data_IF_536411909559
#
_entry.id   IF_536411909559
#
_cell.length_a   1.000
_cell.length_b   1.000
_cell.length_c   1.000
_cell.angle_alpha   90.00
_cell.angle_beta   90.00
_cell.angle_gamma   90.00
#
_symmetry.space_group_name_H-M   'P 1'
#
loop_
_entity.id
_entity.type
_entity.pdbx_description
1 polymer ?
#
# COMPACT_ATOMS: atom_id res chain seq x y z
N UNK A 1 -16.09 -2.55 20.06
CA UNK A 1 -15.00 -4.21 19.51
C UNK A 1 -15.63 -5.28 18.97
N UNK A 2 -16.63 -5.79 19.47
CA UNK A 2 -17.30 -7.21 19.41
C UNK A 2 -18.47 -7.03 17.96
N UNK A 3 -18.64 -5.92 17.73
CA UNK A 3 -19.77 -4.91 17.24
C UNK A 3 -19.29 -4.98 15.02
N UNK A 4 -17.86 -4.79 15.64
CA UNK A 4 -17.56 -3.77 14.53
C UNK A 4 -16.21 -4.58 13.84
N UNK A 5 -15.44 -4.98 14.90
CA UNK A 5 -13.78 -5.53 14.05
C UNK A 5 -13.88 -6.81 14.56
N UNK A 6 -14.58 -7.45 14.97
CA UNK A 6 -15.08 -8.63 15.32
C UNK A 6 -15.17 -10.22 14.16
N UNK A 7 -16.21 -9.38 13.07
CA UNK A 7 -17.18 -9.93 12.39
C UNK A 7 -15.71 -10.31 11.07
N UNK A 8 -14.83 -9.26 10.93
CA UNK A 8 -13.65 -9.04 9.78
C UNK A 8 -12.32 -9.68 10.36
N UNK A 9 -12.19 -9.85 11.46
CA UNK A 9 -11.20 -11.02 12.16
C UNK A 9 -11.51 -11.87 12.33
N UNK A 10 -12.83 -12.34 12.35
CA UNK A 10 -13.10 -13.84 12.38
C UNK A 10 -12.88 -14.43 10.58
N UNK A 11 -13.90 -14.00 9.80
CA UNK A 11 -13.43 -14.04 8.55
C UNK A 11 -11.97 -14.29 8.07
N UNK A 12 -11.04 -13.31 8.61
CA UNK A 12 -9.95 -13.60 8.61
C UNK A 12 -9.23 -14.60 9.15
N UNK A 13 -9.27 -14.97 10.37
CA UNK A 13 -8.72 -15.77 11.13
C UNK A 13 -8.93 -17.06 11.04
N UNK A 14 -10.54 -17.11 10.88
CA UNK A 14 -11.33 -18.24 11.07
C UNK A 14 -10.72 -19.80 9.73
N UNK A 15 -10.70 -18.74 8.46
CA UNK A 15 -10.43 -19.91 7.21
C UNK A 15 -8.91 -20.08 7.47
N UNK A 16 -7.93 -19.17 8.36
CA UNK A 16 -6.62 -19.46 8.17
C UNK A 16 -5.78 -20.75 9.15
N UNK A 17 -6.83 -20.67 10.07
CA UNK A 17 -6.35 -22.01 11.42
C UNK A 17 -6.82 -23.04 10.98
N UNK A 18 -8.01 -23.13 10.28
CA UNK A 18 -8.61 -24.35 9.81
C UNK A 18 -7.68 -24.70 8.94
N UNK A 19 -7.36 -24.13 7.68
CA UNK A 19 -6.42 -24.12 6.86
C UNK A 19 -5.11 -24.95 7.27
N UNK A 20 -4.42 -24.06 8.23
CA UNK A 20 -3.01 -24.72 8.88
C UNK A 20 -3.51 -26.01 9.93
N UNK A 21 -4.45 -26.34 10.24
CA UNK A 21 -4.57 -27.31 10.69
C UNK A 21 -5.27 -28.58 9.59
N UNK A 22 -5.70 -28.36 8.65
CA UNK A 22 -5.94 -28.93 7.35
C UNK A 22 -4.53 -29.79 6.87
N UNK A 23 -3.77 -28.22 6.84
CA UNK A 23 -2.05 -28.33 5.93
C UNK A 23 -1.36 -29.84 7.03
N UNK A 24 -1.46 -29.27 8.75
CA UNK A 24 -0.78 -30.33 9.74
C UNK A 24 -1.14 -31.45 9.44
N UNK A 25 -2.19 -31.38 9.07
CA UNK A 25 -2.93 -33.09 9.20
C UNK A 25 -2.56 -33.76 7.81
N UNK A 26 -2.53 -33.22 6.37
CA UNK A 26 -2.23 -33.34 5.08
C UNK A 26 -1.24 -33.68 5.15
N UNK A 27 -0.40 -33.80 5.82
CA UNK A 27 0.97 -34.41 5.32
C UNK A 27 1.00 -35.58 5.94
N UNK A 28 0.35 -36.61 5.54
CA UNK A 28 -0.24 -38.07 5.71
C UNK A 28 -0.80 -38.69 4.72
N UNK A 29 -1.53 -37.98 3.46
CA UNK A 29 -1.88 -38.47 2.35
C UNK A 29 -2.08 -38.02 1.12
N UNK A 30 -0.87 -38.50 0.05
CA UNK A 30 -0.85 -38.08 -1.17
C UNK A 30 -1.19 -38.42 -2.13
N UNK A 31 -3.06 -37.84 -1.98
CA UNK A 31 -3.65 -38.66 -2.88
C UNK A 31 -5.06 -37.64 -3.51
N UNK A 32 -4.68 -36.53 -3.79
CA UNK A 32 -5.51 -34.94 -3.97
C UNK A 32 -4.87 -34.13 -4.73
N UNK A 33 -3.52 -33.91 -4.90
CA UNK A 33 -3.16 -33.30 -5.14
C UNK A 33 -3.27 -31.77 -6.34
N UNK A 34 -4.39 -32.00 -6.84
CA UNK A 34 -4.54 -31.12 -8.03
C UNK A 34 -5.20 -29.89 -7.44
N UNK A 35 -6.32 -30.41 -6.91
CA UNK A 35 -7.76 -29.16 -6.37
C UNK A 35 -7.22 -28.77 -4.48
N UNK A 36 -6.42 -29.54 -3.93
CA UNK A 36 -5.36 -29.56 -2.79
C UNK A 36 -4.45 -28.40 -2.83
N UNK A 37 -3.77 -28.68 -4.06
CA UNK A 37 -2.31 -27.03 -4.34
C UNK A 37 -3.26 -26.00 -4.50
N UNK A 38 -4.30 -25.80 -5.58
CA UNK A 38 -4.98 -24.62 -5.71
C UNK A 38 -5.79 -23.85 -4.67
N UNK A 39 -6.18 -24.90 -3.49
CA UNK A 39 -6.65 -24.59 -2.26
C UNK A 39 -5.43 -23.55 -0.89
N UNK A 40 -4.33 -24.30 -0.91
CA UNK A 40 -3.36 -23.99 -0.21
C UNK A 40 -2.63 -22.81 -0.96
N UNK A 41 -2.44 -22.38 -2.29
CA UNK A 41 -2.45 -20.80 -2.21
C UNK A 41 -3.19 -19.61 -1.92
N UNK A 42 -4.73 -20.26 -2.55
CA UNK A 42 -5.43 -19.31 -2.05
C UNK A 42 -5.56 -18.95 -0.40
N UNK A 43 -5.08 -20.17 0.07
CA UNK A 43 -4.74 -19.79 1.93
C UNK A 43 -3.70 -18.63 1.46
N UNK A 44 -2.21 -18.77 1.32
CA UNK A 44 -1.36 -17.82 1.47
C UNK A 44 -1.82 -16.38 0.61
N UNK A 45 -2.77 -15.91 -0.11
CA UNK A 45 -3.37 -14.65 0.02
C UNK A 45 -4.36 -14.49 0.98
N UNK A 46 -5.37 -14.92 2.09
CA UNK A 46 -5.60 -14.86 2.95
C UNK A 46 -4.99 -14.17 3.90
N UNK A 47 -3.41 -15.06 3.91
CA UNK A 47 -2.65 -14.17 5.19
C UNK A 47 -1.86 -12.84 4.42
N UNK A 48 -2.04 -12.72 3.13
CA UNK A 48 -1.93 -11.15 2.81
C UNK A 48 -2.85 -10.08 3.27
N UNK A 49 -4.44 -10.47 3.16
CA UNK A 49 -5.45 -9.89 2.98
C UNK A 49 -5.33 -9.97 5.37
N UNK A 50 -4.55 -10.52 5.79
CA UNK A 50 -4.34 -9.91 7.24
C UNK A 50 -3.69 -8.57 7.30
N UNK A 51 -2.63 -7.97 6.55
CA UNK A 51 -2.09 -6.56 6.60
C UNK A 51 -3.54 -5.90 6.37
N UNK A 52 -4.59 -6.16 5.91
CA UNK A 52 -6.07 -5.20 6.18
C UNK A 52 -6.17 -4.63 7.96
N UNK A 53 -5.21 -5.84 9.10
CA UNK A 53 -5.22 -5.23 10.29
C UNK A 53 -4.36 -4.39 10.45
N UNK A 54 -3.53 -3.78 9.47
CA UNK A 54 -2.47 -2.53 9.66
C UNK A 54 -3.77 -0.81 9.45
N UNK A 55 -4.44 -1.45 8.88
CA UNK A 55 -5.65 -0.30 9.04
C UNK A 55 -6.19 -0.13 10.35
N UNK A 56 -6.27 -1.11 11.59
CA UNK A 56 -6.02 -0.66 12.96
C UNK A 56 -5.16 -0.02 13.22
N UNK A 57 -3.77 0.04 12.53
CA UNK A 57 -2.78 0.98 12.95
C UNK A 57 -3.39 2.34 12.80
N UNK A 58 -4.27 2.49 11.81
CA UNK A 58 -4.85 3.65 11.93
C UNK A 58 -5.45 4.25 13.02
N UNK A 59 -6.06 3.56 13.93
CA UNK A 59 -6.37 3.80 15.22
C UNK A 59 -5.15 4.31 16.16
N UNK A 60 -3.85 4.12 16.03
CA UNK A 60 -2.93 4.15 16.72
C UNK A 60 -1.94 5.56 16.32
N UNK A 61 -2.00 5.57 14.77
CA UNK A 61 -1.60 6.71 14.21
C UNK A 61 -2.48 7.91 14.42
N UNK A 62 -3.83 7.43 14.72
CA UNK A 62 -4.76 8.99 15.31
C UNK A 62 -4.47 9.45 16.63
N UNK A 63 -4.29 8.43 17.45
CA UNK A 63 -3.75 8.62 18.84
C UNK A 63 -2.18 9.04 19.02
N UNK A 64 -1.22 9.12 18.22
CA UNK A 64 -0.19 9.85 18.03
C UNK A 64 -0.73 10.97 17.40
N UNK A 65 -1.14 11.19 16.60
CA UNK A 65 -1.56 12.74 15.98
C UNK A 65 -2.17 13.04 17.12
N UNK A 66 -2.90 12.45 17.96
CA UNK A 66 -3.64 13.94 19.58
C UNK A 66 -2.50 13.63 20.04
N UNK A 67 -0.93 12.92 20.63
CA UNK A 67 -0.21 13.20 20.99
C UNK A 67 0.80 14.00 20.22
N UNK A 68 0.98 14.51 19.38
CA UNK A 68 1.81 15.18 18.26
C UNK A 68 1.01 16.60 18.10
N UNK A 69 1.28 17.36 18.92
CA UNK A 69 0.43 19.04 19.39
C UNK A 69 0.49 19.64 18.25
N UNK A 70 1.84 19.14 17.48
CA UNK A 70 2.44 20.45 16.52
C UNK A 70 1.49 20.08 15.08
N UNK A 71 0.69 20.83 15.01
CA UNK A 71 0.14 20.77 13.90
C UNK A 71 0.82 20.92 12.15
N UNK A 72 1.79 20.91 11.95
CA UNK A 72 3.29 20.56 10.95
C UNK A 72 3.11 18.99 10.96
N UNK A 73 3.50 18.51 12.12
CA UNK A 73 3.80 16.70 12.02
C UNK A 73 2.49 16.03 12.05
N UNK A 74 1.06 16.70 11.96
CA UNK A 74 0.08 15.93 11.51
C UNK A 74 0.00 16.00 10.23
N UNK A 75 0.19 17.24 9.70
CA UNK A 75 -0.16 17.09 8.12
C UNK A 75 1.11 16.44 7.20
N UNK A 76 2.76 16.11 8.27
CA UNK A 76 3.75 15.26 7.68
C UNK A 76 2.96 13.86 8.04
N UNK A 77 2.27 13.55 8.83
CA UNK A 77 2.11 11.93 9.20
C UNK A 77 1.13 11.80 8.42
N UNK A 78 -0.06 13.02 7.84
CA UNK A 78 -0.82 12.28 6.61
C UNK A 78 -0.04 12.32 5.39
N UNK A 79 0.69 12.72 4.98
CA UNK A 79 1.65 12.15 3.71
C UNK A 79 2.65 10.82 3.97
N UNK A 80 2.62 10.38 4.80
CA UNK A 80 3.67 9.32 5.72
C UNK A 80 2.70 8.36 5.10
N UNK A 81 1.33 8.98 5.73
CA UNK A 81 0.25 7.41 5.77
C UNK A 81 -0.09 7.40 4.08
N UNK A 82 -0.44 8.02 3.47
CA UNK A 82 -0.80 8.01 1.52
C UNK A 82 0.35 7.29 0.97
N UNK A 83 1.66 7.17 1.45
CA UNK A 83 3.10 6.58 1.24
C UNK A 83 2.04 5.18 1.22
N UNK A 84 2.38 4.84 2.94
CA UNK A 84 2.79 3.50 3.24
C UNK A 84 1.03 2.90 2.88
N UNK A 85 0.22 3.48 2.72
CA UNK A 85 -1.13 3.19 1.74
C UNK A 85 -1.00 3.01 0.49
N UNK A 86 -0.41 3.50 -0.48
CA UNK A 86 -0.23 2.86 -1.92
C UNK A 86 0.56 1.54 -2.16
N UNK A 87 2.06 1.81 -1.03
CA UNK A 87 3.01 0.45 -1.04
C UNK A 87 2.43 -0.59 -1.23
N UNK A 88 0.83 -0.92 -0.12
CA UNK A 88 0.35 -1.77 0.53
C UNK A 88 -0.86 -2.10 -0.47
N UNK A 89 -1.27 -0.74 -1.70
CA UNK A 89 -2.28 -1.26 -2.57
C UNK A 89 -1.38 -2.02 -3.76
N UNK A 90 0.05 -1.84 -4.12
CA UNK A 90 0.71 -1.97 -4.54
C UNK A 90 1.27 -3.83 -4.20
N UNK A 91 1.67 -3.68 -3.10
CA UNK A 91 2.01 -5.05 -2.71
C UNK A 91 0.44 -6.33 -2.90
N UNK A 92 -0.57 -5.61 -2.74
CA UNK A 92 -1.73 -6.53 -2.84
C UNK A 92 -1.95 -7.05 -4.00
N UNK A 93 -1.74 -6.15 -4.92
CA UNK A 93 -1.65 -5.93 -6.61
C UNK A 93 -0.79 -6.90 -6.93
N UNK A 94 0.37 -6.35 -6.79
CA UNK A 94 1.32 -7.29 -7.25
C UNK A 94 1.65 -9.09 -6.62
N UNK A 95 0.93 -9.06 -5.61
CA UNK A 95 0.46 -10.61 -4.69
C UNK A 95 -0.85 -11.49 -5.83
N UNK A 96 -1.78 -10.54 -6.30
CA UNK A 96 -2.57 -11.39 -7.19
C UNK A 96 -2.11 -11.49 -8.19
N UNK A 97 -1.50 -10.56 -9.32
CA UNK A 97 -0.39 -11.02 -10.67
C UNK A 97 0.37 -12.31 -10.32
N UNK A 98 1.15 -12.08 -9.51
CA UNK A 98 1.72 -13.53 -9.33
C UNK A 98 1.18 -14.87 -9.08
N UNK A 99 -0.59 -14.56 -8.07
CA UNK A 99 -1.19 -15.74 -7.99
C UNK A 99 -1.97 -15.94 -9.09
N UNK A 100 -2.26 -14.91 -10.17
CA UNK A 100 -2.92 -15.38 -11.50
C UNK A 100 -2.13 -15.96 -12.46
N UNK A 101 -0.25 -15.89 -12.70
CA UNK A 101 0.64 -16.79 -13.20
C UNK A 101 0.00 -17.79 -12.59
N UNK A 102 1.11 -18.08 -11.24
CA UNK A 102 1.02 -19.12 -10.76
C UNK A 102 -0.12 -20.62 -11.04
N UNK A 103 -1.31 -19.60 -10.70
CA UNK A 103 -2.68 -20.54 -10.91
C UNK A 103 -2.66 -21.42 -12.41
N UNK A 104 -2.10 -20.83 -13.26
CA UNK A 104 -2.23 -20.84 -14.81
C UNK A 104 -0.96 -22.08 -15.03
N UNK A 105 0.36 -21.42 -14.33
CA UNK A 105 1.62 -22.41 -14.26
C UNK A 105 1.30 -24.26 -14.19
N UNK A 106 1.69 -25.00 -15.32
CA UNK A 106 1.42 -25.80 -15.81
C UNK A 106 -0.06 -26.55 -15.79
N UNK A 107 -0.76 -25.50 -16.74
CA UNK A 107 -1.77 -25.98 -17.38
C UNK A 107 -1.90 -26.16 -18.73
N UNK A 108 -0.44 -25.63 -19.50
CA UNK A 108 -0.55 -25.28 -20.86
C UNK A 108 -0.79 -24.09 -21.20
N UNK A 109 -1.17 -23.22 -20.70
CA UNK A 109 -1.86 -21.78 -20.91
C UNK A 109 -0.08 -20.93 -20.64
N UNK A 110 0.22 -19.93 -21.95
CA UNK A 110 1.33 -19.18 -21.53
C UNK A 110 0.79 -18.07 -20.59
N UNK A 111 1.87 -18.11 -19.70
CA UNK A 111 1.58 -17.02 -18.47
C UNK A 111 2.62 -16.27 -18.82
N UNK A 112 2.37 -15.02 -17.90
CA UNK A 112 3.98 -13.85 -17.70
C UNK A 112 4.83 -14.77 -17.15
N UNK A 113 4.93 -15.67 -16.18
CA UNK A 113 5.69 -16.68 -15.49
C UNK A 113 6.51 -17.45 -16.65
N UNK A 114 5.54 -18.29 -17.47
CA UNK A 114 6.18 -19.13 -18.48
C UNK A 114 6.97 -18.72 -19.61
N UNK A 115 6.55 -17.28 -20.06
CA UNK A 115 6.96 -16.73 -21.43
C UNK A 115 8.02 -15.93 -20.87
N UNK A 116 8.64 -15.72 -19.76
CA UNK A 116 9.91 -15.28 -19.17
C UNK A 116 10.83 -15.94 -18.98
N UNK A 117 10.07 -17.11 -18.96
CA UNK A 117 10.93 -18.47 -17.67
C UNK A 117 11.64 -18.13 -16.46
N UNK A 118 10.73 -17.37 -15.47
CA UNK A 118 11.12 -17.24 -14.67
C UNK A 118 10.34 -18.16 -13.81
N UNK A 119 9.94 -19.54 -13.86
CA UNK A 119 9.90 -20.40 -13.58
C UNK A 119 10.68 -21.15 -12.36
N UNK A 120 12.11 -20.94 -13.17
CA UNK A 120 12.97 -21.62 -12.06
C UNK A 120 13.91 -20.57 -10.92
N UNK A 121 13.42 -19.33 -10.96
CA UNK A 121 13.79 -17.91 -10.62
C UNK A 121 13.70 -17.91 -9.29
N UNK A 122 14.51 -17.10 -7.80
CA UNK A 122 14.15 -17.66 -6.83
C UNK A 122 12.86 -16.60 -6.55
N UNK A 123 12.54 -16.96 -5.21
CA UNK A 123 11.10 -15.94 -5.05
C UNK A 123 11.09 -14.33 -4.67
N UNK A 124 11.90 -14.35 -4.08
CA UNK A 124 12.48 -12.61 -4.45
C UNK A 124 12.43 -11.92 -5.23
N UNK A 125 13.05 -12.48 -6.79
CA UNK A 125 13.12 -11.94 -7.91
C UNK A 125 11.55 -11.95 -8.66
N UNK A 126 10.64 -12.89 -8.30
CA UNK A 126 9.59 -12.98 -9.39
C UNK A 126 8.76 -11.80 -8.19
N UNK A 127 8.60 -12.12 -6.69
CA UNK A 127 8.08 -11.14 -6.10
C UNK A 127 8.55 -9.53 -6.11
N UNK A 128 9.37 -9.23 -6.47
CA UNK A 128 10.18 -7.91 -6.94
C UNK A 128 9.83 -7.65 -8.57
N UNK A 129 9.91 -8.81 -9.04
CA UNK A 129 8.99 -8.45 -10.55
C UNK A 129 7.89 -7.68 -10.07
N UNK A 130 6.78 -8.77 -9.79
CA UNK A 130 5.44 -8.07 -9.70
C UNK A 130 5.35 -7.06 -8.77
N UNK A 131 6.11 -6.60 -7.90
CA UNK A 131 5.74 -5.56 -7.20
C UNK A 131 6.33 -4.28 -8.37
N UNK A 132 7.50 -4.38 -8.86
CA UNK A 132 7.86 -3.22 -10.40
C UNK A 132 6.60 -3.45 -10.94
N UNK A 133 6.03 -4.13 -11.67
CA UNK A 133 5.27 -4.20 -12.58
C UNK A 133 3.79 -3.54 -12.17
N UNK A 134 3.34 -3.85 -10.80
CA UNK A 134 2.09 -3.26 -9.99
C UNK A 134 2.61 -1.62 -10.05
N UNK A 135 3.89 -1.07 -9.63
CA UNK A 135 4.45 0.02 -9.28
C UNK A 135 4.23 1.20 -10.83
N UNK A 136 4.80 -0.05 -11.63
CA UNK A 136 4.61 0.77 -13.15
C UNK A 136 3.17 1.00 -13.75
N UNK A 137 1.94 0.35 -13.01
CA UNK A 137 0.91 0.87 -13.76
C UNK A 137 0.45 2.05 -12.87
N UNK A 138 0.73 2.57 -11.87
CA UNK A 138 0.67 4.26 -10.82
C UNK A 138 1.39 5.09 -11.93
N UNK A 139 2.21 4.90 -12.48
CA UNK A 139 3.60 5.39 -12.63
C UNK A 139 4.35 4.86 -13.89
N UNK A 140 3.43 4.85 -15.12
CA UNK A 140 3.19 4.99 -16.81
C UNK A 140 4.88 4.76 -16.64
N UNK A 141 4.92 3.38 -16.53
CA UNK A 141 6.69 3.23 -17.32
C UNK A 141 7.08 1.67 -17.81
N UNK A 142 8.38 1.66 -18.70
CA UNK A 142 8.24 0.75 -19.49
C UNK A 142 8.70 -0.59 -18.71
N UNK A 143 7.66 -2.02 -18.77
CA UNK A 143 8.36 -3.09 -18.19
C UNK A 143 8.20 -4.18 -19.47
N UNK A 144 9.10 -5.17 -18.80
CA UNK A 144 9.40 -6.19 -19.98
C UNK A 144 7.81 -7.30 -19.70
N UNK A 145 7.42 -7.22 -18.53
CA UNK A 145 6.52 -8.04 -18.15
C UNK A 145 4.74 -8.04 -18.31
N UNK A 146 4.32 -8.54 -19.36
CA UNK A 146 3.34 -8.20 -20.06
C UNK A 146 2.69 -9.46 -19.79
N UNK A 147 1.12 -8.91 -20.05
CA UNK A 147 0.10 -9.85 -19.83
C UNK A 147 -0.18 -11.29 -21.48
N UNK A 148 0.66 -12.32 -21.21
CA UNK A 148 0.35 -12.89 -22.16
C UNK A 148 -1.53 -14.15 -22.48
N UNK A 149 -1.72 -13.66 -21.20
CA UNK A 149 -3.49 -14.38 -21.89
C UNK A 149 -4.71 -13.64 -21.32
N UNK A 150 -5.82 -13.94 -21.88
CA UNK A 150 -7.05 -12.45 -21.86
C UNK A 150 -6.96 -12.61 -20.23
N UNK A 151 -7.21 -13.45 -19.35
CA UNK A 151 -7.21 -12.90 -17.83
C UNK A 151 -6.11 -12.21 -16.83
N UNK A 152 -4.91 -12.74 -17.57
CA UNK A 152 -4.16 -11.61 -17.05
C UNK A 152 -3.86 -10.17 -17.81
N UNK A 153 -4.84 -10.02 -19.15
CA UNK A 153 -4.75 -8.75 -19.60
C UNK A 153 -5.92 -8.22 -19.50
N UNK A 154 -7.03 -8.84 -18.75
CA UNK A 154 -8.52 -8.33 -18.44
C UNK A 154 -8.23 -7.43 -16.79
N UNK A 155 -7.00 -8.46 -15.84
CA UNK A 155 -6.52 -7.68 -14.61
C UNK A 155 -6.10 -6.85 -15.10
N UNK A 156 -4.37 -6.62 -15.77
CA UNK A 156 -3.99 -5.67 -16.57
C UNK A 156 -4.84 -4.26 -16.65
N UNK A 157 -6.07 -4.50 -17.39
CA UNK A 157 -7.07 -3.44 -17.71
C UNK A 157 -7.71 -3.00 -16.39
N UNK A 158 -8.07 -3.20 -15.65
CA UNK A 158 -8.41 -3.12 -14.43
C UNK A 158 -7.57 -2.37 -13.28
N UNK A 159 -6.39 -2.90 -13.00
CA UNK A 159 -5.62 -2.33 -12.71
C UNK A 159 -5.19 -0.87 -13.12
N UNK A 160 -5.05 -1.27 -14.45
CA UNK A 160 -4.69 0.35 -15.13
C UNK A 160 -5.74 1.02 -14.87
N UNK A 161 -7.06 1.28 -15.13
CA UNK A 161 -8.14 2.63 -14.31
C UNK A 161 -8.05 2.49 -13.05
N UNK A 162 -8.06 1.49 -12.15
CA UNK A 162 -7.83 1.67 -10.76
C UNK A 162 -6.66 2.62 -10.65
N UNK A 163 -5.22 2.20 -11.02
CA UNK A 163 -4.34 2.89 -10.32
C UNK A 163 -4.51 4.43 -11.57
N UNK A 164 -5.35 4.65 -12.50
CA UNK A 164 -5.29 6.22 -12.91
C UNK A 164 -6.15 6.73 -11.91
N UNK A 165 -7.15 6.64 -11.66
CA UNK A 165 -7.84 7.24 -10.47
C UNK A 165 -7.55 6.84 -9.17
N UNK A 166 -6.64 6.34 -8.70
CA UNK A 166 -5.76 6.17 -7.62
C UNK A 166 -4.98 7.51 -7.19
N UNK A 167 -4.13 6.94 -8.37
CA UNK A 167 -2.74 8.04 -8.44
C UNK A 167 -3.01 9.67 -7.92
N UNK A 168 -4.52 9.88 -9.07
CA UNK A 168 -5.02 11.19 -9.30
C UNK A 168 -5.18 11.84 -7.92
N UNK A 169 -6.12 10.69 -7.06
CA UNK A 169 -6.17 11.35 -5.78
C UNK A 169 -4.88 11.30 -4.75
N UNK A 170 -3.97 10.42 -4.97
CA UNK A 170 -2.80 10.82 -4.31
C UNK A 170 -1.97 12.03 -4.13
N UNK A 171 -2.16 12.52 -5.42
CA UNK A 171 -1.18 13.37 -6.23
C UNK A 171 -1.99 14.80 -5.53
N UNK A 172 -3.38 14.77 -5.76
CA UNK A 172 -3.91 15.75 -4.88
C UNK A 172 -4.11 15.63 -3.87
N UNK A 173 -3.68 14.98 -2.80
CA UNK A 173 -3.80 14.97 -1.64
C UNK A 173 -2.65 15.15 -0.87
N UNK A 174 -1.58 14.63 -1.60
CA UNK A 174 -0.45 15.19 -1.32
C UNK A 174 0.36 16.75 -2.14
N UNK A 175 -0.53 17.67 -2.90
CA UNK A 175 -0.51 19.07 -3.05
C UNK A 175 -1.02 19.55 -1.74
N UNK A 176 -2.37 18.86 -2.11
CA UNK A 176 -3.34 19.88 -0.32
C UNK A 176 -2.30 19.93 0.23
N UNK A 177 -1.52 18.75 0.97
CA UNK A 177 -0.71 19.00 2.30
C UNK A 177 0.27 19.65 2.47
N UNK A 178 0.82 19.75 1.19
CA UNK A 178 2.07 20.57 0.55
C UNK A 178 1.65 22.02 0.94
N UNK A 179 0.76 22.34 0.11
CA UNK A 179 -0.09 23.80 0.37
C UNK A 179 -0.07 24.16 1.77
N UNK A 180 -0.94 23.28 2.14
CA UNK A 180 -1.01 23.45 3.62
C UNK A 180 0.22 23.68 4.96
N UNK A 181 1.18 23.18 4.66
CA UNK A 181 2.46 23.06 5.25
C UNK A 181 2.68 24.77 5.16
N UNK A 182 3.00 24.78 3.08
CA UNK A 182 3.50 25.69 2.88
C UNK A 182 2.56 27.41 3.42
N UNK A 183 1.42 27.56 3.70
CA UNK A 183 0.75 27.92 4.15
C UNK A 183 1.13 28.58 5.94
N UNK A 184 1.04 27.77 6.50
CA UNK A 184 1.64 27.72 7.65
C UNK A 184 3.22 28.18 8.19
N UNK A 185 4.21 27.77 6.83
CA UNK A 185 5.51 28.87 6.82
C UNK A 185 4.90 30.50 7.23
N UNK A 186 4.33 30.66 5.60
CA UNK A 186 4.26 31.95 5.31
C UNK A 186 3.52 32.41 6.25
N UNK A 187 2.54 32.32 7.10
CA UNK A 187 1.91 32.88 8.03
C UNK A 187 2.86 32.78 9.23
N UNK A 188 3.42 32.23 9.87
CA UNK A 188 4.84 32.30 10.68
C UNK A 188 5.54 33.87 10.29
N UNK A 189 6.03 33.35 9.08
CA UNK A 189 6.52 35.07 8.01
C UNK A 189 5.92 36.23 8.00
N UNK A 190 4.54 36.31 7.65
CA UNK A 190 3.55 37.50 7.61
C UNK A 190 3.72 37.89 8.98
N UNK A 191 3.61 37.05 10.52
CA UNK A 191 3.49 37.75 12.03
C UNK A 191 4.88 37.99 12.03
N UNK A 192 6.02 37.62 11.52
CA UNK A 192 7.80 38.17 11.93
C UNK A 192 7.59 39.69 11.40
N UNK A 193 7.00 39.26 10.12
CA UNK A 193 7.59 40.82 9.16
C UNK A 193 6.28 41.52 9.88
N UNK A 194 5.09 41.59 10.60
CA UNK A 194 4.25 42.51 11.18
C UNK A 194 4.56 43.40 12.48
N UNK A 195 5.43 42.14 13.03
CA UNK A 195 6.08 42.29 14.54
C UNK A 195 7.07 43.16 14.02
N UNK A 196 8.32 42.88 13.34
CA UNK A 196 9.35 43.85 12.35
C UNK A 196 8.81 45.51 12.07
N UNK A 197 7.61 45.37 11.46
CA UNK A 197 7.30 46.46 10.74
C UNK A 197 6.77 47.40 11.93
N UNK A 198 5.92 46.63 12.98
CA UNK A 198 5.60 47.82 14.07
C UNK A 198 6.77 48.20 14.86
N UNK A 199 7.49 47.33 15.53
CA UNK A 199 8.80 48.00 15.97
C UNK A 199 9.66 48.81 15.34
N UNK A 200 9.69 48.86 14.39
CA UNK A 200 10.26 50.24 13.47
C UNK A 200 9.27 51.20 13.62
N UNK A 201 8.37 51.08 13.43
CA UNK A 201 6.95 52.02 13.56
C UNK A 201 7.41 53.02 14.91
N UNK A 202 7.72 52.11 15.95
CA UNK A 202 7.39 52.74 17.17
C UNK A 202 8.83 52.97 17.79
N UNK A 203 9.85 53.10 17.08
CA UNK A 203 11.30 53.54 17.51
C UNK A 203 11.97 52.86 18.28
N UNK A 204 11.72 51.80 18.46
CA UNK A 204 12.88 50.65 19.55
C UNK A 204 13.60 50.83 19.24
N UNK A 205 14.95 51.03 20.05
CA UNK A 205 15.60 50.86 19.83
C UNK A 205 16.12 48.93 19.74
N UNK A 206 17.68 49.14 18.85
CA UNK A 206 17.99 47.74 18.41
C UNK A 206 18.05 46.48 19.70
N UNK A 207 18.54 47.13 20.60
CA UNK A 207 18.69 45.68 21.48
C UNK A 207 17.11 45.17 22.22
N UNK A 208 16.37 45.62 21.72
CA UNK A 208 14.88 45.50 22.35
C UNK A 208 14.44 44.69 21.25
N UNK A 209 14.82 44.91 19.71
CA UNK A 209 14.22 44.59 18.43
C UNK A 209 14.42 42.75 17.86
N UNK A 210 15.87 42.28 18.56
CA UNK A 210 16.35 41.19 18.34
C UNK A 210 16.32 40.02 18.97
N UNK A 211 15.78 40.35 20.57
CA UNK A 211 15.32 39.31 21.40
C UNK A 211 14.25 38.67 20.56
#
# INVERSE_FOLDING_TARGET
>A
YLKTWFLVDCVVVVPDWYFNLQALSADQERSGAQDSIKMLRLVRLVRTVRLVRLLKLRWIIAALNDLLQSESASITANIVKMIVMLLFINHFIACVWFLIGDLRTGTGVDTWITGHGFELSGWVYQYLTCLHWSITQFTPSSMSVQPHNSVERAFAITVVVFALVGFSYLVGSITNSLSQLRSMSEEHSKQFWSLRRYLKQHQMPPTLSLR
#
